data_IF_962367654347
#
_entry.id   IF_962367654347
#
_cell.length_a   1.000
_cell.length_b   1.000
_cell.length_c   1.000
_cell.angle_alpha   90.00
_cell.angle_beta   90.00
_cell.angle_gamma   90.00
#
_symmetry.space_group_name_H-M   'P 1'
#
loop_
_entity.id
_entity.type
_entity.pdbx_description
1 polymer ?
#
# COMPACT_ATOMS: atom_id res chain seq x y z
N UNK A 1 3.44 -11.73 -7.40
CA UNK A 1 4.47 -11.06 -6.55
C UNK A 1 3.90 -9.29 -6.11
N UNK A 2 4.10 -8.88 -4.86
CA UNK A 2 3.93 -8.13 -3.90
C UNK A 2 4.67 -6.94 -3.88
N UNK A 3 4.56 -5.44 -3.57
CA UNK A 3 5.45 -5.21 -3.15
C UNK A 3 4.52 -3.61 -2.15
N UNK A 4 5.30 -3.99 -1.13
CA UNK A 4 4.46 -2.53 0.34
C UNK A 4 5.46 -1.83 0.38
N UNK A 5 5.38 -0.36 0.01
CA UNK A 5 5.80 0.37 0.89
C UNK A 5 5.66 1.24 1.33
N UNK A 6 6.44 1.86 2.64
CA UNK A 6 5.99 2.39 3.68
C UNK A 6 6.39 3.59 3.75
N UNK A 7 5.98 5.07 4.58
CA UNK A 7 6.51 5.71 4.97
C UNK A 7 6.60 6.56 6.41
N UNK A 8 7.28 6.77 7.26
CA UNK A 8 6.81 7.34 8.79
C UNK A 8 6.26 5.86 9.30
N UNK A 9 6.68 4.98 9.56
CA UNK A 9 5.59 3.77 10.13
C UNK A 9 6.16 3.75 11.25
N UNK A 10 5.88 3.09 12.34
CA UNK A 10 6.13 2.71 13.31
C UNK A 10 7.14 1.70 13.28
N UNK A 11 8.12 1.15 14.82
CA UNK A 11 9.33 0.35 14.40
C UNK A 11 8.37 -1.35 14.25
N UNK A 12 7.25 -0.93 14.78
CA UNK A 12 6.51 -2.47 15.37
C UNK A 12 5.92 -3.02 14.07
N UNK A 13 5.45 -1.92 13.05
CA UNK A 13 4.93 -2.00 11.62
C UNK A 13 5.97 -2.99 11.56
N UNK A 14 6.94 -2.03 10.61
CA UNK A 14 8.37 -2.46 10.25
C UNK A 14 8.68 -3.97 10.37
N UNK A 15 8.97 -4.52 11.68
CA UNK A 15 9.12 -5.54 12.52
C UNK A 15 8.40 -6.97 11.78
N UNK A 16 6.68 -6.39 11.99
CA UNK A 16 6.29 -7.41 11.95
C UNK A 16 5.63 -7.62 10.26
N UNK A 17 6.18 -6.59 9.35
CA UNK A 17 6.31 -7.12 8.16
C UNK A 17 7.20 -7.81 7.68
N UNK A 18 7.98 -7.94 7.94
CA UNK A 18 9.59 -8.54 7.72
C UNK A 18 9.45 -10.12 8.55
N UNK A 19 8.49 -10.16 8.93
CA UNK A 19 7.69 -11.60 9.03
C UNK A 19 7.43 -12.64 7.80
N UNK A 20 6.53 -11.74 7.24
CA UNK A 20 6.11 -12.20 5.70
C UNK A 20 6.71 -11.73 4.12
N UNK A 21 7.39 -10.98 4.60
CA UNK A 21 7.58 -9.97 3.23
C UNK A 21 9.59 -9.88 3.83
N UNK A 22 10.30 -9.30 2.83
CA UNK A 22 11.36 -9.21 2.88
C UNK A 22 11.69 -7.77 2.77
N UNK A 23 12.03 -7.07 3.58
CA UNK A 23 12.63 -5.20 3.13
C UNK A 23 13.85 -5.54 2.70
N UNK A 24 13.57 -5.46 1.10
CA UNK A 24 14.75 -5.00 0.58
C UNK A 24 15.66 -3.40 0.21
N UNK A 25 14.80 -2.63 1.21
CA UNK A 25 15.42 -1.20 1.56
C UNK A 25 14.78 -0.73 2.59
N UNK A 26 14.79 -0.05 3.10
CA UNK A 26 13.78 0.70 4.21
C UNK A 26 12.76 0.96 4.23
N UNK A 27 11.59 0.46 4.67
CA UNK A 27 10.50 0.79 4.43
C UNK A 27 10.05 -0.12 2.83
N UNK A 28 10.41 -0.80 2.00
CA UNK A 28 10.46 -1.21 1.11
C UNK A 28 10.02 -2.89 1.16
N UNK A 29 8.80 -3.51 1.18
CA UNK A 29 8.93 -4.60 1.26
C UNK A 29 8.83 -5.83 -0.12
N UNK A 30 8.67 -7.37 -0.21
CA UNK A 30 8.49 -7.50 -1.15
C UNK A 30 8.47 -9.03 -1.03
N UNK A 31 7.56 -9.57 -1.49
CA UNK A 31 6.90 -11.47 -1.43
C UNK A 31 5.84 -11.92 -2.31
N UNK A 32 5.98 -12.83 -2.23
CA UNK A 32 4.46 -13.52 -2.73
C UNK A 32 3.17 -14.35 -2.46
N UNK A 33 3.09 -13.19 -1.06
CA UNK A 33 2.11 -14.42 -0.23
C UNK A 33 0.59 -14.30 -1.01
N UNK A 34 -0.14 -15.26 -0.71
CA UNK A 34 -1.36 -15.65 -1.02
C UNK A 34 -2.48 -14.51 -1.12
N UNK A 35 -3.11 -14.62 -1.93
CA UNK A 35 -4.46 -13.62 -1.53
C UNK A 35 -4.73 -13.10 0.22
N UNK A 36 -4.78 -14.75 0.57
CA UNK A 36 -5.25 -14.55 2.05
C UNK A 36 -4.19 -14.19 2.99
N UNK A 37 -3.19 -14.00 2.87
CA UNK A 37 -2.48 -13.86 3.35
C UNK A 37 -1.67 -12.10 2.94
N UNK A 38 -2.04 -11.81 1.75
CA UNK A 38 -1.72 -10.42 1.77
C UNK A 38 -3.14 -10.18 1.98
N UNK A 39 -3.92 -10.25 1.87
CA UNK A 39 -5.67 -9.41 2.97
C UNK A 39 -4.92 -9.41 4.52
N UNK A 40 -4.23 -10.19 4.87
CA UNK A 40 -4.10 -10.13 6.36
C UNK A 40 -3.08 -9.07 6.35
N UNK A 41 -2.04 -9.32 5.25
CA UNK A 41 -0.98 -8.86 6.12
C UNK A 41 -1.40 -6.57 5.62
N UNK A 42 -2.22 -6.30 4.72
CA UNK A 42 -3.01 -5.22 4.70
C UNK A 42 -3.46 -5.08 5.91
N UNK A 43 -4.43 -5.65 6.40
CA UNK A 43 -4.77 -5.69 7.77
C UNK A 43 -4.29 -5.11 8.68
N UNK A 44 -3.08 -5.68 9.05
CA UNK A 44 -1.90 -5.20 10.04
C UNK A 44 -1.47 -4.00 9.74
N UNK A 45 -0.71 -3.75 8.58
CA UNK A 45 -0.68 -2.28 8.04
C UNK A 45 -1.83 -1.29 8.33
N UNK A 46 -3.13 -1.76 8.31
CA UNK A 46 -4.01 -0.90 8.39
C UNK A 46 -3.91 0.00 10.05
N UNK A 47 -4.00 -1.20 10.70
CA UNK A 47 -3.77 -1.21 12.14
C UNK A 47 -2.50 -0.29 12.37
N UNK A 48 -1.54 -0.49 12.09
CA UNK A 48 -0.38 -0.33 12.45
C UNK A 48 0.24 1.26 12.11
N UNK A 49 -0.56 1.63 11.25
CA UNK A 49 0.02 2.67 10.58
C UNK A 49 0.29 4.04 11.45
N UNK A 50 -0.51 4.17 12.07
CA UNK A 50 -0.73 5.73 13.04
C UNK A 50 -0.29 6.54 11.93
N UNK A 51 0.90 7.83 12.29
CA UNK A 51 0.68 8.77 11.43
C UNK A 51 1.26 8.43 9.90
N UNK A 52 1.70 7.05 9.78
CA UNK A 52 2.11 6.62 8.51
C UNK A 52 1.59 6.72 7.03
N UNK A 53 2.30 6.56 6.38
CA UNK A 53 1.46 5.94 4.68
C UNK A 53 1.99 4.80 4.47
N UNK A 54 1.29 4.45 3.11
CA UNK A 54 1.86 3.06 2.97
C UNK A 54 1.00 2.55 1.35
N UNK A 55 1.60 1.93 0.32
CA UNK A 55 0.47 1.83 -0.31
C UNK A 55 1.69 -0.26 -1.15
N UNK A 56 0.34 -0.98 -1.51
CA UNK A 56 0.87 -2.08 -1.54
C UNK A 56 0.00 -2.38 -3.35
N UNK A 57 0.86 -3.01 -3.65
CA UNK A 57 0.90 -3.38 -5.08
C UNK A 57 0.91 -4.64 -5.19
N UNK A 58 0.15 -5.70 -6.33
CA UNK A 58 0.29 -6.70 -6.22
C UNK A 58 -0.04 -7.03 -7.91
N UNK A 59 0.73 -8.54 -8.32
CA UNK A 59 0.20 -8.19 -10.01
C UNK A 59 -1.14 -9.50 -9.89
N UNK A 60 -2.23 -8.83 -10.93
CA UNK A 60 -2.98 -9.91 -11.17
C UNK A 60 -3.42 -10.32 -12.37
N UNK A 61 -4.80 -10.77 -12.77
CA UNK A 61 -4.85 -11.61 -14.22
C UNK A 61 -5.57 -10.55 -14.91
N UNK A 62 -5.71 -8.92 -14.71
CA UNK A 62 -6.53 -8.34 -15.04
C UNK A 62 -5.34 -7.92 -16.25
N UNK A 63 -6.32 -7.00 -17.32
CA UNK A 63 -5.52 -6.04 -18.53
C UNK A 63 -4.45 -5.32 -17.76
N UNK A 64 -4.73 -4.43 -16.79
CA UNK A 64 -3.53 -3.84 -16.77
C UNK A 64 -2.35 -4.49 -15.77
N UNK A 65 -2.72 -5.98 -15.37
CA UNK A 65 -1.48 -6.77 -14.56
C UNK A 65 -1.32 -6.56 -13.37
N UNK A 66 -2.00 -5.74 -12.52
CA UNK A 66 -1.66 -5.33 -11.56
C UNK A 66 -2.69 -4.49 -10.67
N UNK A 67 -2.79 -4.40 -9.63
CA UNK A 67 -3.59 -3.71 -8.71
C UNK A 67 -3.09 -2.98 -7.36
N UNK A 68 -3.58 -2.52 -6.89
CA UNK A 68 -3.22 -1.24 -5.47
C UNK A 68 -3.64 -0.78 -4.74
N UNK A 69 -3.18 -0.17 -3.73
CA UNK A 69 -4.30 -0.09 -2.54
C UNK A 69 -3.50 1.01 -1.57
N UNK A 70 -3.79 1.99 -1.19
CA UNK A 70 -3.03 2.66 -0.03
C UNK A 70 -3.74 3.41 0.98
N UNK A 71 -3.13 3.52 1.91
CA UNK A 71 -3.57 3.88 3.04
C UNK A 71 -2.94 4.96 3.68
N UNK A 72 -3.21 6.26 4.45
CA UNK A 72 -2.45 6.81 5.29
C UNK A 72 -2.98 8.26 4.59
N UNK A 73 -2.52 9.84 5.29
CA UNK A 73 -2.63 11.02 4.58
C UNK A 73 -2.42 11.33 3.29
N UNK A 74 -1.14 11.14 2.83
CA UNK A 74 -1.12 11.05 1.64
C UNK A 74 -1.26 10.12 0.06
N UNK A 75 -2.27 9.63 0.70
CA UNK A 75 -2.69 8.43 -0.41
C UNK A 75 -3.12 8.73 -1.09
N UNK A 76 -3.10 7.71 -2.35
CA UNK A 76 -3.31 8.09 -3.91
C UNK A 76 -4.88 6.66 -3.88
N UNK A 77 -5.54 7.45 -4.57
CA UNK A 77 -7.32 6.24 -4.26
C UNK A 77 -6.71 5.78 -6.10
N UNK A 78 -7.43 4.53 -6.10
CA UNK A 78 -7.23 3.54 -7.73
C UNK A 78 -8.75 4.23 -8.35
N UNK A 79 -8.47 3.99 -9.46
CA UNK A 79 -9.47 4.67 -9.90
C UNK A 79 -9.61 3.71 -11.55
N UNK A 80 -11.01 3.22 -11.40
CA UNK A 80 -11.25 2.29 -12.86
C UNK A 80 -11.21 3.45 -14.00
N UNK A 81 -10.70 3.38 -14.96
CA UNK A 81 -10.92 3.51 -16.28
C UNK A 81 -10.65 2.93 -17.21
N UNK A 82 -11.80 2.45 -18.33
CA UNK A 82 -11.47 1.50 -19.35
C UNK A 82 -10.79 0.40 -19.01
N UNK A 83 -11.39 0.22 -18.11
CA UNK A 83 -11.14 -1.41 -17.67
C UNK A 83 -8.90 -1.19 -16.90
N UNK A 84 -8.18 -0.26 -16.69
CA UNK A 84 -7.16 -0.03 -16.14
C UNK A 84 -7.50 1.12 -14.92
N UNK A 85 -6.85 0.90 -13.78
CA UNK A 85 -6.81 1.55 -12.24
C UNK A 85 -5.93 2.10 -12.57
N UNK A 86 -6.67 3.52 -12.63
CA UNK A 86 -5.60 4.77 -12.05
C UNK A 86 -5.04 5.74 -10.85
N UNK A 87 -4.16 6.04 -10.77
CA UNK A 87 -4.31 6.74 -9.47
C UNK A 87 -5.02 8.09 -9.41
N UNK A 88 -5.92 8.29 -8.46
CA UNK A 88 -6.04 9.56 -8.15
C UNK A 88 -5.62 10.53 -7.08
N UNK A 89 -5.34 11.24 -7.30
CA UNK A 89 -4.57 12.33 -5.94
C UNK A 89 -5.74 12.76 -4.88
N UNK A 90 -5.54 12.56 -3.75
CA UNK A 90 -6.78 12.91 -2.76
C UNK A 90 -6.00 13.99 -2.02
N UNK A 91 -6.88 14.97 -1.63
CA UNK A 91 -5.95 16.16 -1.40
C UNK A 91 -6.23 15.90 -0.12
N UNK A 92 -4.87 16.50 0.89
CA UNK A 92 -5.10 16.44 2.17
C UNK A 92 -5.83 17.15 3.27
N UNK A 93 -6.57 16.92 4.07
CA UNK A 93 -7.99 17.19 4.44
C UNK A 93 -7.38 18.13 4.85
N UNK A 94 -6.52 18.86 5.77
CA UNK A 94 -5.77 20.41 6.34
C UNK A 94 -5.65 20.75 5.00
N UNK A 95 -5.70 20.93 3.52
CA UNK A 95 -5.25 21.91 2.91
C UNK A 95 -6.17 22.58 2.08
N UNK A 96 -6.47 23.68 1.86
CA UNK A 96 -7.79 23.85 1.12
C UNK A 96 -7.36 24.36 -0.28
N UNK A 97 -8.18 23.03 -0.76
CA UNK A 97 -8.02 23.60 -2.39
C UNK A 97 -7.09 23.45 -3.11
N UNK A 98 -6.42 22.63 -2.55
CA UNK A 98 -4.92 22.52 -3.16
C UNK A 98 -4.77 21.31 -4.48
N UNK A 99 -4.78 21.68 -5.61
CA UNK A 99 -4.93 20.94 -6.54
C UNK A 99 -4.67 21.47 -7.84
#
# INVERSE_FOLDING_TARGET
MLVIVTENVPPRLRGRLAVWLVEIRAGVYVGNPSKRLREFIWEQVEQGLEEGNAVMAWSTNTESGYDFQTLGRNRRLPVDYDGIRLVSFLPPQDVDGVL
#
